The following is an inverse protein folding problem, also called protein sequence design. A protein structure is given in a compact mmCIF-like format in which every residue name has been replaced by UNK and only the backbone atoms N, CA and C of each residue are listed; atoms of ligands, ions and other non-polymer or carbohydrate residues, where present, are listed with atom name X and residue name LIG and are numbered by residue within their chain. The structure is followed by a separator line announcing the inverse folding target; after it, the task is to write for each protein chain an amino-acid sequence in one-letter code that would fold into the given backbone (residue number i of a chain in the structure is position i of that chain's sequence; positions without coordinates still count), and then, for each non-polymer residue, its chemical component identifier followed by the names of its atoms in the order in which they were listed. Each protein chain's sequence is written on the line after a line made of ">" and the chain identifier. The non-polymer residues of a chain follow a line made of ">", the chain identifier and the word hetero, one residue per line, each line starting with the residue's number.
data_IF_464067676229
#
_entry.id   IF_464067676229
#
_cell.length_a   1.000
_cell.length_b   1.000
_cell.length_c   1.000
_cell.angle_alpha   90.00
_cell.angle_beta   90.00
_cell.angle_gamma   90.00
#
_symmetry.space_group_name_H-M   'P 1'
#
loop_
_entity.id
_entity.type
_entity.pdbx_description
1 polymer ?
#
# COMPACT_ATOMS: atom_id res chain seq x y z
N UNK A 1 12.73 20.50 -35.42
CA UNK A 1 12.75 21.40 -34.08
C UNK A 1 11.82 21.46 -33.15
N UNK A 2 11.72 20.79 -31.84
CA UNK A 2 10.48 20.65 -31.30
C UNK A 2 11.30 21.45 -29.82
N UNK A 3 10.80 22.71 -30.29
CA UNK A 3 11.60 23.49 -28.87
C UNK A 3 10.17 23.90 -27.88
N UNK A 4 9.88 22.61 -27.02
CA UNK A 4 8.56 23.16 -26.31
C UNK A 4 9.42 23.32 -25.15
N UNK A 5 9.50 24.77 -24.62
CA UNK A 5 9.81 25.43 -23.69
C UNK A 5 9.15 24.77 -22.74
N UNK A 6 9.39 24.29 -21.57
CA UNK A 6 8.16 23.75 -20.44
C UNK A 6 8.13 24.83 -19.63
N UNK A 7 6.72 25.18 -19.56
CA UNK A 7 6.12 26.26 -18.84
C UNK A 7 6.39 26.13 -17.12
N UNK A 8 5.32 25.02 -16.70
CA UNK A 8 5.14 24.26 -15.88
C UNK A 8 5.99 23.38 -15.26
N UNK A 9 6.35 22.46 -15.79
CA UNK A 9 7.20 21.23 -15.47
C UNK A 9 8.28 20.81 -15.35
N UNK A 10 8.67 20.58 -14.46
CA UNK A 10 10.58 20.45 -14.40
C UNK A 10 10.92 18.81 -13.99
N UNK A 11 10.30 18.33 -13.14
CA UNK A 11 10.37 17.04 -13.18
C UNK A 11 9.18 16.33 -12.37
N UNK A 12 7.95 15.56 -13.76
CA UNK A 12 6.70 15.18 -12.68
C UNK A 12 6.97 13.59 -12.31
N UNK A 13 8.38 13.07 -12.44
CA UNK A 13 8.88 12.27 -11.57
C UNK A 13 8.80 12.01 -9.73
N UNK A 14 8.86 13.14 -9.46
CA UNK A 14 8.71 13.71 -7.50
C UNK A 14 7.81 13.44 -7.34
N UNK A 15 6.20 13.59 -8.09
CA UNK A 15 4.74 13.81 -7.66
C UNK A 15 4.59 12.03 -7.89
N UNK A 16 5.01 10.98 -8.22
CA UNK A 16 4.57 9.97 -8.54
C UNK A 16 4.53 9.39 -6.92
N UNK A 17 4.07 8.04 -6.78
CA UNK A 17 3.80 7.63 -5.78
C UNK A 17 5.24 6.49 -5.22
N UNK A 18 5.86 6.21 -6.79
CA UNK A 18 7.19 5.57 -6.74
C UNK A 18 8.50 6.26 -6.21
N UNK A 19 8.15 7.58 -6.02
CA UNK A 19 9.35 8.43 -5.93
C UNK A 19 9.30 8.20 -4.36
N UNK A 20 10.76 7.79 -4.13
CA UNK A 20 11.31 7.83 -2.58
C UNK A 20 12.39 9.26 -2.13
N UNK A 21 11.78 9.92 -1.10
CA UNK A 21 12.04 11.66 -1.29
C UNK A 21 13.69 11.28 -0.76
N UNK A 22 14.00 12.18 -0.65
CA UNK A 22 15.33 12.87 0.14
C UNK A 22 15.34 12.51 1.59
N UNK A 23 14.11 13.71 1.78
CA UNK A 23 13.63 13.37 3.49
C UNK A 23 12.24 12.83 3.67
N UNK A 24 11.70 12.51 4.92
CA UNK A 24 10.90 12.08 5.12
C UNK A 24 10.19 13.58 5.53
N UNK A 25 8.92 13.95 5.63
CA UNK A 25 8.23 15.05 6.30
C UNK A 25 7.53 14.72 7.40
N UNK A 26 6.94 15.17 8.56
CA UNK A 26 6.11 15.08 9.05
C UNK A 26 6.08 13.13 10.09
N UNK A 27 7.24 12.52 10.19
CA UNK A 27 6.79 11.41 10.20
C UNK A 27 8.26 11.17 10.79
N UNK A 28 9.08 11.97 11.34
CA UNK A 28 10.31 12.22 12.08
C UNK A 28 10.17 11.05 13.58
N UNK A 29 9.28 10.93 14.52
CA UNK A 29 8.97 10.10 15.45
C UNK A 29 8.61 8.57 14.71
N UNK A 30 7.91 8.04 13.63
CA UNK A 30 7.45 7.21 13.33
C UNK A 30 8.95 6.60 12.46
N UNK A 31 9.48 7.57 12.26
CA UNK A 31 11.59 7.34 11.26
C UNK A 31 12.28 7.18 12.59
N UNK A 32 12.27 7.53 13.97
CA UNK A 32 12.94 7.39 14.54
C UNK A 32 12.96 6.12 15.62
N UNK A 33 11.51 5.64 15.48
CA UNK A 33 10.73 4.42 15.91
C UNK A 33 11.40 3.17 15.52
N UNK A 34 11.73 3.15 14.24
CA UNK A 34 12.25 2.75 12.86
C UNK A 34 13.64 2.10 13.42
N UNK A 35 14.50 3.20 12.98
CA UNK A 35 15.79 3.85 13.38
C UNK A 35 16.13 3.01 14.31
N UNK A 36 15.49 3.21 15.92
CA UNK A 36 15.60 2.44 17.40
C UNK A 36 15.79 0.85 17.12
N UNK A 37 14.54 0.68 16.58
CA UNK A 37 14.25 -0.81 16.35
C UNK A 37 15.56 -1.71 15.37
N UNK A 38 15.69 -1.30 14.41
CA UNK A 38 17.08 -1.21 13.45
C UNK A 38 18.51 -1.24 13.65
N UNK A 39 18.61 -0.33 15.07
CA UNK A 39 19.62 0.20 15.64
C UNK A 39 20.61 -1.17 15.96
N UNK A 40 20.33 -2.41 16.53
CA UNK A 40 20.79 -3.31 16.98
C UNK A 40 21.79 -3.97 15.62
N UNK A 41 21.31 -3.36 14.17
CA UNK A 41 21.98 -4.84 13.26
C UNK A 41 23.06 -3.62 12.98
N UNK A 42 23.76 -2.66 13.78
CA UNK A 42 25.03 -2.27 13.59
C UNK A 42 26.39 -2.82 14.63
N UNK A 43 25.85 -3.69 15.73
CA UNK A 43 26.06 -4.15 17.02
C UNK A 43 25.97 -5.71 16.34
N UNK A 44 25.40 -6.09 15.19
CA UNK A 44 25.49 -7.49 14.63
C UNK A 44 24.13 -8.52 15.90
N UNK A 45 23.50 -7.56 16.21
CA UNK A 45 22.22 -8.32 17.59
C UNK A 45 21.28 -7.90 16.61
N UNK A 46 20.12 -9.27 16.67
CA UNK A 46 18.81 -9.27 16.47
C UNK A 46 18.10 -8.57 16.13
N UNK A 47 17.32 -7.24 15.22
CA UNK A 47 16.41 -6.30 15.72
C UNK A 47 14.93 -6.34 15.91
N UNK A 48 14.02 -5.76 16.44
CA UNK A 48 12.85 -6.10 16.86
C UNK A 48 11.73 -6.42 15.45
N UNK A 49 11.37 -7.00 15.35
CA UNK A 49 10.28 -7.31 14.01
C UNK A 49 9.48 -5.83 14.73
N UNK A 50 8.86 -5.38 13.27
CA UNK A 50 7.90 -3.99 13.93
C UNK A 50 6.70 -4.41 12.75
N UNK A 51 5.29 -3.84 13.19
CA UNK A 51 4.21 -3.73 12.49
C UNK A 51 3.85 -1.96 12.49
N UNK A 52 3.62 -1.45 10.96
CA UNK A 52 3.33 -0.12 10.53
C UNK A 52 1.83 -0.23 9.97
N UNK A 53 1.14 0.38 10.66
CA UNK A 53 -0.53 0.15 10.20
C UNK A 53 -1.34 1.80 9.90
N UNK A 54 -1.89 1.86 9.87
CA UNK A 54 -2.99 3.22 9.40
C UNK A 54 -3.65 3.12 7.99
N UNK A 55 -4.14 4.13 7.85
CA UNK A 55 -5.05 4.04 5.96
C UNK A 55 -4.01 4.41 4.99
N UNK A 56 -4.55 4.40 3.97
CA UNK A 56 -3.83 4.56 3.15
C UNK A 56 -3.57 5.55 2.70
N UNK A 57 -2.10 5.80 1.65
CA UNK A 57 -2.07 7.31 1.85
C UNK A 57 -1.61 8.12 3.01
N UNK A 58 -0.59 7.54 4.11
CA UNK A 58 -0.37 8.10 5.22
C UNK A 58 1.29 7.98 5.45
N UNK A 59 2.25 7.32 4.28
CA UNK A 59 3.38 7.10 3.92
C UNK A 59 4.05 6.25 4.75
N UNK A 60 3.67 4.79 4.91
CA UNK A 60 4.04 3.63 5.41
C UNK A 60 4.84 3.11 4.56
N UNK A 61 4.40 3.22 3.26
CA UNK A 61 5.67 1.91 1.71
C UNK A 61 6.41 3.21 1.30
N UNK A 62 6.22 4.93 1.55
CA UNK A 62 7.38 5.59 1.45
C UNK A 62 8.47 5.27 2.47
N UNK A 63 7.99 5.33 3.72
CA UNK A 63 8.99 5.00 4.82
C UNK A 63 9.83 3.99 4.65
N UNK A 64 9.05 2.87 4.88
CA UNK A 64 9.46 1.60 4.31
C UNK A 64 10.56 1.34 3.11
N UNK A 65 10.33 1.85 1.82
CA UNK A 65 11.62 1.89 0.71
C UNK A 65 12.41 3.20 1.52
N UNK A 66 12.38 4.44 2.08
CA UNK A 66 13.68 5.38 2.34
C UNK A 66 14.18 4.27 3.21
N UNK A 67 13.64 3.44 4.40
CA UNK A 67 14.72 2.95 4.89
C UNK A 67 15.35 1.70 4.23
N UNK A 68 14.76 1.34 3.65
CA UNK A 68 15.25 0.20 3.01
C UNK A 68 16.65 0.61 1.93
N UNK A 69 16.41 1.70 1.24
CA UNK A 69 17.41 2.23 0.46
C UNK A 69 18.65 2.82 1.65
N UNK A 70 18.68 3.00 3.05
CA UNK A 70 19.40 3.23 4.00
C UNK A 70 20.13 1.94 4.22
N UNK A 71 19.52 0.81 4.58
CA UNK A 71 19.86 -0.35 5.03
C UNK A 71 20.53 -0.89 3.33
N UNK A 72 20.33 -1.39 2.09
CA UNK A 72 20.72 -1.54 0.71
C UNK A 72 22.16 -0.76 0.92
N UNK A 73 22.55 -0.04 1.41
CA UNK A 73 24.08 0.42 1.98
C UNK A 73 24.77 0.03 2.66
N UNK A 74 24.45 -1.19 3.27
CA UNK A 74 25.05 -1.85 4.37
C UNK A 74 25.43 -3.14 3.95
N UNK A 75 26.90 -3.33 3.90
CA UNK A 75 27.34 -4.77 3.38
C UNK A 75 26.88 -5.89 3.94
N UNK A 76 26.43 -5.37 5.56
CA UNK A 76 26.39 -7.46 6.06
C UNK A 76 24.50 -7.21 6.45
N UNK A 77 23.62 -6.82 5.74
CA UNK A 77 22.20 -6.95 5.96
C UNK A 77 21.45 -7.11 4.04
N UNK A 78 20.67 -7.87 4.30
CA UNK A 78 19.79 -8.29 3.79
C UNK A 78 19.23 -7.31 3.28
N UNK A 79 18.07 -6.31 2.53
CA UNK A 79 17.16 -5.90 2.68
C UNK A 79 16.56 -5.68 1.53
N UNK A 80 15.37 -6.40 2.11
CA UNK A 80 14.47 -6.73 0.99
C UNK A 80 12.85 -6.39 1.09
N UNK A 81 12.37 -5.90 0.17
CA UNK A 81 10.77 -5.44 -0.36
C UNK A 81 10.11 -6.00 -0.77
N UNK A 82 8.92 -6.86 -0.23
CA UNK A 82 7.61 -7.77 -1.19
C UNK A 82 6.48 -6.84 -0.87
N UNK A 83 6.33 -6.77 -2.17
CA UNK A 83 4.57 -5.79 -1.75
C UNK A 83 3.35 -7.36 -2.34
N UNK A 84 2.69 -7.44 -1.08
CA UNK A 84 1.63 -9.20 -0.86
C UNK A 84 0.84 -8.57 -1.85
N UNK A 85 0.54 -7.36 -2.43
CA UNK A 85 -0.74 -7.11 -3.34
C UNK A 85 -0.18 -7.78 -4.41
N UNK A 86 1.10 -7.75 -5.11
CA UNK A 86 1.81 -8.32 -6.31
C UNK A 86 2.00 -10.02 -6.28
N UNK A 87 2.31 -10.22 -5.01
CA UNK A 87 2.71 -11.54 -4.24
C UNK A 87 2.22 -11.93 -3.38
N UNK A 88 0.88 -12.57 -3.15
CA UNK A 88 -0.02 -12.92 -2.29
C UNK A 88 0.33 -14.80 -1.75
N UNK A 89 1.04 -15.33 -2.48
CA UNK A 89 1.03 -16.76 -2.25
C UNK A 89 2.62 -17.37 -1.47
N UNK A 90 2.75 -18.39 -0.22
CA UNK A 90 3.77 -18.59 0.08
C UNK A 90 4.84 -18.65 -1.11
N UNK A 91 4.92 -19.59 -1.96
CA UNK A 91 6.06 -19.80 -2.88
C UNK A 91 6.39 -18.42 -3.66
N UNK A 92 5.47 -17.44 -4.10
CA UNK A 92 5.89 -16.36 -4.77
C UNK A 92 6.45 -15.40 -3.71
N UNK A 93 6.37 -15.33 -2.91
CA UNK A 93 7.12 -14.40 -1.46
C UNK A 93 8.33 -15.04 -1.45
N UNK A 94 8.62 -16.59 -1.05
CA UNK A 94 9.95 -17.13 -1.11
C UNK A 94 10.66 -16.99 -1.77
N UNK A 95 10.02 -17.27 -3.43
CA UNK A 95 10.97 -17.23 -4.96
C UNK A 95 11.59 -15.55 -4.74
N UNK A 96 10.51 -14.51 -4.43
CA UNK A 96 11.14 -13.00 -4.83
C UNK A 96 12.26 -12.87 -4.42
N UNK A 97 11.78 -13.49 -2.93
CA UNK A 97 12.69 -13.01 -1.17
C UNK A 97 14.08 -13.16 -1.91
N UNK A 98 14.43 -14.56 -2.10
CA UNK A 98 15.44 -15.17 -2.59
C UNK A 98 16.46 -14.63 -3.81
N UNK A 99 15.11 -13.73 -4.84
CA UNK A 99 15.66 -13.19 -5.92
C UNK A 99 15.93 -11.89 -5.62
N UNK A 100 15.71 -11.04 -4.59
CA UNK A 100 15.82 -9.94 -3.98
C UNK A 100 17.56 -10.08 -3.06
N UNK A 101 17.56 -11.40 -2.72
CA UNK A 101 19.00 -11.53 -2.17
C UNK A 101 19.92 -11.98 -2.62
N UNK A 102 19.52 -11.95 -4.21
CA UNK A 102 20.55 -12.30 -4.88
C UNK A 102 21.07 -13.59 -4.90
N UNK A 103 20.01 -14.57 -4.57
CA UNK A 103 20.28 -16.18 -5.10
C UNK A 103 19.78 -16.29 -6.96
N UNK A 104 20.62 -16.82 -7.34
CA UNK A 104 20.12 -17.44 -8.90
C UNK A 104 19.70 -18.21 -9.08
N UNK A 105 18.40 -18.61 -8.64
CA UNK A 105 17.37 -19.64 -8.71
C UNK A 105 17.13 -20.43 -10.25
N UNK A 106 17.71 -21.54 -10.52
CA UNK A 106 17.31 -22.34 -11.56
C UNK A 106 16.16 -23.18 -11.32
N UNK A 107 15.14 -22.59 -11.05
CA UNK A 107 13.97 -22.59 -10.38
C UNK A 107 13.09 -22.73 -11.95
N UNK A 108 12.57 -23.87 -12.26
CA UNK A 108 11.20 -23.85 -13.08
C UNK A 108 10.14 -23.62 -12.19
N UNK A 109 9.58 -22.29 -12.36
CA UNK A 109 8.00 -21.66 -11.47
C UNK A 109 7.46 -22.75 -11.30
N UNK A 110 7.07 -23.51 -11.79
CA UNK A 110 6.02 -24.35 -11.92
C UNK A 110 6.69 -26.14 -11.01
N UNK A 111 7.94 -25.79 -10.88
CA UNK A 111 8.26 -27.40 -10.39
C UNK A 111 9.36 -27.28 -9.10
N UNK A 112 9.54 -26.04 -8.65
CA UNK A 112 9.84 -26.20 -7.42
C UNK A 112 9.10 -26.39 -6.13
N UNK A 113 9.07 -27.40 -5.00
CA UNK A 113 9.31 -27.46 -3.95
C UNK A 113 9.63 -26.05 -3.07
N UNK A 114 8.45 -25.77 -2.42
CA UNK A 114 8.58 -24.93 -1.28
C UNK A 114 9.76 -24.98 0.00
N UNK A 115 9.43 -26.36 0.17
CA UNK A 115 10.89 -27.01 1.08
C UNK A 115 12.35 -26.49 0.68
N UNK A 116 12.44 -26.80 -0.92
CA UNK A 116 13.42 -26.42 -1.42
C UNK A 116 13.97 -24.62 -1.09
N UNK A 117 12.62 -23.76 -1.51
CA UNK A 117 13.23 -22.63 -1.00
C UNK A 117 13.60 -22.13 0.04
N UNK A 118 13.13 -22.87 1.46
CA UNK A 118 13.02 -22.87 2.66
C UNK A 118 14.54 -23.33 2.94
N UNK A 119 14.60 -24.04 2.85
CA UNK A 119 16.59 -24.97 2.64
C UNK A 119 17.53 -23.70 2.49
N UNK A 120 17.13 -23.23 1.06
CA UNK A 120 17.67 -21.97 0.64
C UNK A 120 18.01 -20.64 1.65
N UNK A 121 16.76 -20.11 1.98
CA UNK A 121 17.14 -19.11 2.77
C UNK A 121 16.94 -18.90 3.93
N UNK A 122 16.85 -20.55 4.67
CA UNK A 122 17.88 -21.22 5.95
C UNK A 122 19.39 -20.53 6.09
N UNK A 123 20.36 -21.22 4.84
CA UNK A 123 21.26 -21.26 4.41
C UNK A 123 22.00 -19.66 4.09
N UNK A 124 20.86 -18.84 3.84
CA UNK A 124 21.18 -17.31 3.77
C UNK A 124 21.34 -16.44 5.17
N UNK A 125 20.34 -16.61 6.06
CA UNK A 125 19.88 -16.19 6.66
C UNK A 125 21.03 -16.50 7.87
N UNK A 126 21.45 -17.95 8.07
CA UNK A 126 22.21 -18.48 9.04
C UNK A 126 23.90 -17.19 8.72
N UNK A 127 24.05 -16.95 7.86
CA UNK A 127 25.10 -16.42 6.91
C UNK A 127 25.01 -14.64 7.51
N UNK A 128 23.82 -13.85 7.57
CA UNK A 128 23.97 -12.46 7.23
C UNK A 128 22.45 -12.41 7.45
N UNK A 129 21.85 -11.33 8.49
CA UNK A 129 21.01 -10.80 8.88
C UNK A 129 19.95 -10.29 7.49
N UNK A 130 18.76 -10.41 7.81
CA UNK A 130 17.61 -10.16 6.48
C UNK A 130 16.42 -9.23 7.15
N UNK A 131 16.24 -7.75 6.53
CA UNK A 131 15.58 -7.27 7.22
C UNK A 131 14.63 -7.06 6.10
N UNK A 132 12.87 -7.59 6.05
CA UNK A 132 12.32 -8.29 5.21
C UNK A 132 11.27 -6.97 5.32
N UNK A 133 10.34 -6.38 4.29
CA UNK A 133 9.47 -5.19 4.23
C UNK A 133 8.40 -6.42 3.36
N UNK A 134 7.27 -6.74 4.41
CA UNK A 134 6.53 -7.20 3.96
C UNK A 134 5.01 -6.34 3.50
N UNK A 135 4.61 -5.48 2.47
CA UNK A 135 4.16 -4.46 1.71
C UNK A 135 2.33 -5.09 2.27
N UNK A 136 1.54 -4.12 2.20
CA UNK A 136 -0.13 -4.71 2.76
C UNK A 136 -0.02 -5.95 2.79
N UNK A 137 0.42 -6.60 3.91
CA UNK A 137 -0.13 -8.03 4.44
C UNK A 137 -1.24 -8.32 4.43
N UNK A 138 -2.51 -7.65 4.75
CA UNK A 138 -3.62 -7.69 4.73
C UNK A 138 -4.15 -8.50 3.36
N UNK A 139 -3.36 -8.49 2.11
CA UNK A 139 -3.85 -9.35 0.92
C UNK A 139 -2.80 -10.40 1.15
N UNK A 140 -2.41 -10.87 1.71
CA UNK A 140 -1.57 -12.53 2.09
C UNK A 140 -2.51 -13.00 1.77
N UNK A 141 -2.25 -14.31 0.77
CA UNK A 141 -3.45 -15.74 0.28
C UNK A 141 -2.66 -16.56 1.76
N UNK A 142 -1.46 -16.61 1.92
CA UNK A 142 -1.38 -17.79 2.79
C UNK A 142 0.13 -17.16 3.92
N UNK A 143 -1.00 -17.09 5.11
CA UNK A 143 -0.06 -16.98 6.11
C UNK A 143 0.93 -17.82 6.60
N UNK A 144 0.64 -18.70 6.45
CA UNK A 144 2.26 -19.79 6.76
C UNK A 144 3.37 -19.07 6.55
N UNK A 145 3.84 -18.25 5.30
CA UNK A 145 5.13 -17.69 5.10
C UNK A 145 5.17 -16.90 6.42
N UNK A 146 4.65 -16.07 7.19
CA UNK A 146 5.08 -15.48 8.09
C UNK A 146 5.90 -16.30 9.19
N UNK A 147 5.00 -17.22 9.59
CA UNK A 147 5.73 -18.18 10.54
C UNK A 147 7.13 -18.86 10.02
N UNK A 148 7.31 -19.43 8.44
CA UNK A 148 8.21 -19.19 8.09
C UNK A 148 9.65 -18.83 8.48
N UNK A 149 9.12 -17.44 7.95
CA UNK A 149 9.99 -15.94 8.27
C UNK A 149 10.65 -15.47 9.48
N UNK A 150 9.25 -15.82 10.56
CA UNK A 150 9.52 -15.28 12.02
C UNK A 150 10.35 -16.80 12.84
N UNK A 151 10.35 -17.76 12.58
CA UNK A 151 11.10 -18.52 13.35
C UNK A 151 12.94 -18.72 13.05
N UNK A 152 13.46 -17.85 12.03
CA UNK A 152 14.57 -17.77 12.13
C UNK A 152 14.96 -15.82 12.83
N UNK A 153 16.10 -15.90 13.88
CA UNK A 153 16.53 -15.61 14.87
C UNK A 153 17.30 -14.01 14.00
N UNK A 154 17.67 -14.66 12.89
CA UNK A 154 18.42 -13.60 11.66
C UNK A 154 17.51 -12.85 10.58
N UNK A 155 16.18 -13.16 11.44
CA UNK A 155 14.83 -12.36 10.22
C UNK A 155 14.69 -11.36 11.32
N UNK A 156 14.52 -9.83 10.62
CA UNK A 156 13.58 -9.47 10.95
C UNK A 156 12.43 -8.60 10.08
N UNK A 157 11.24 -9.26 10.62
CA UNK A 157 10.01 -8.44 9.97
C UNK A 157 9.39 -6.99 10.09
N UNK A 158 9.66 -6.33 8.80
CA UNK A 158 8.69 -4.79 8.85
C UNK A 158 7.56 -5.33 8.29
N UNK A 159 6.21 -5.39 8.75
CA UNK A 159 4.86 -5.89 8.43
C UNK A 159 4.36 -4.14 7.80
N UNK A 160 3.61 -4.23 6.92
CA UNK A 160 2.62 -2.84 6.62
C UNK A 160 1.33 -3.55 6.75
N UNK A 161 0.55 -2.87 7.18
CA UNK A 161 -1.08 -3.27 6.79
C UNK A 161 -1.72 -2.04 6.95
N UNK A 162 -3.34 -2.12 6.70
CA UNK A 162 -4.21 -0.85 6.74
C UNK A 162 -4.73 -0.52 8.03
N UNK A 163 -4.50 -1.72 8.85
CA UNK A 163 -5.43 -2.23 10.24
C UNK A 163 -4.29 -2.49 11.11
N UNK A 164 -4.49 -1.82 12.28
CA UNK A 164 -4.24 -3.06 13.41
C UNK A 164 -4.67 -3.78 13.62
N UNK A 165 -5.59 -4.56 13.59
CA UNK A 165 -6.50 -6.02 13.58
C UNK A 165 -6.26 -7.10 12.57
N UNK A 166 -5.16 -6.16 11.41
CA UNK A 166 -4.77 -7.62 10.41
C UNK A 166 -3.80 -9.05 11.07
N UNK A 167 -3.29 -8.36 12.00
CA UNK A 167 -2.57 -9.55 13.00
C UNK A 167 -3.31 -10.51 13.89
N UNK A 168 -4.36 -9.71 14.31
CA UNK A 168 -5.77 -10.64 15.03
C UNK A 168 -6.29 -11.94 14.12
N UNK A 169 -5.68 -11.34 12.83
CA UNK A 169 -6.36 -12.35 12.02
C UNK A 169 -5.21 -13.58 11.43
N UNK A 170 -4.03 -13.46 11.61
CA UNK A 170 -3.31 -14.17 11.66
C UNK A 170 -3.34 -15.82 12.48
N UNK A 171 -2.76 -16.82 12.17
CA UNK A 171 -2.29 -17.94 12.89
C UNK A 171 -1.92 -17.49 14.33
N UNK A 172 -2.18 -17.96 15.63
CA UNK A 172 -1.68 -17.59 17.01
C UNK A 172 -0.25 -17.77 16.93
N UNK A 173 0.51 -18.93 16.53
CA UNK A 173 2.02 -19.01 16.93
C UNK A 173 2.43 -17.92 16.29
N UNK A 174 2.04 -17.83 14.94
CA UNK A 174 2.50 -16.21 14.46
C UNK A 174 2.50 -14.94 14.92
N UNK A 175 1.12 -15.03 15.66
CA UNK A 175 0.78 -13.84 16.71
C UNK A 175 1.69 -13.68 18.21
N UNK A 176 1.84 -14.98 18.75
CA UNK A 176 2.68 -15.00 19.53
C UNK A 176 4.25 -14.75 19.32
N UNK A 177 4.90 -15.03 17.79
CA UNK A 177 5.76 -14.50 18.23
C UNK A 177 5.91 -12.82 17.52
N UNK A 178 4.74 -12.15 16.86
CA UNK A 178 4.69 -10.93 16.36
C UNK A 178 4.52 -9.74 17.89
N UNK A 179 3.87 -10.53 19.07
CA UNK A 179 3.30 -9.82 19.97
C UNK A 179 4.48 -8.97 20.82
N UNK A 180 6.18 -8.74 20.61
CA UNK A 180 6.64 -8.45 21.01
C UNK A 180 7.41 -7.38 19.70
N UNK A 181 5.94 -7.51 18.80
CA UNK A 181 7.08 -6.56 17.39
C UNK A 181 6.24 -4.97 17.82
N UNK A 182 7.04 -4.11 17.54
CA UNK A 182 6.73 -2.64 18.08
C UNK A 182 5.48 -2.46 16.71
N UNK A 183 4.78 -1.68 17.10
CA UNK A 183 3.13 -1.39 16.75
C UNK A 183 3.41 0.41 16.42
N UNK A 184 3.66 0.75 15.35
CA UNK A 184 3.64 1.93 14.80
C UNK A 184 2.72 2.57 13.69
N UNK A 185 1.90 3.31 14.41
CA UNK A 185 0.75 4.25 13.84
C UNK A 185 0.55 4.96 13.31
N UNK A 186 0.68 5.45 11.86
CA UNK A 186 0.89 6.00 10.78
C UNK A 186 -0.90 6.70 10.78
N UNK A 187 -1.41 7.82 11.32
CA UNK A 187 -2.61 8.72 10.92
C UNK A 187 -2.72 9.38 10.12
N UNK A 188 -3.42 9.51 9.53
CA UNK A 188 -4.17 10.72 8.46
C UNK A 188 -3.38 11.95 8.58
N UNK A 189 -2.89 12.41 7.47
CA UNK A 189 -2.20 13.66 7.56
C UNK A 189 -3.16 14.54 7.54
N UNK A 190 -2.77 15.74 8.83
CA UNK A 190 -3.70 16.80 8.93
C UNK A 190 -3.14 18.01 7.54
N UNK A 191 -4.19 18.61 7.17
CA UNK A 191 -4.09 19.94 5.86
C UNK A 191 -2.64 20.07 6.02
N UNK A 192 -2.03 20.95 6.77
CA UNK A 192 -0.94 22.08 7.02
C UNK A 192 0.23 20.76 6.68
N UNK A 193 0.22 19.74 7.70
CA UNK A 193 1.71 18.77 7.30
C UNK A 193 1.43 18.21 5.57
N UNK A 194 0.15 18.00 4.86
CA UNK A 194 -0.24 17.28 3.64
C UNK A 194 0.33 18.66 2.29
N UNK A 195 0.38 19.47 3.07
CA UNK A 195 0.44 20.76 2.26
C UNK A 195 2.08 21.35 2.15
N UNK A 196 2.82 21.19 3.29
CA UNK A 196 4.38 20.82 3.17
C UNK A 196 4.77 19.94 2.14
N UNK A 197 4.41 18.63 2.63
CA UNK A 197 4.66 17.33 1.70
C UNK A 197 4.46 17.88 0.16
N UNK A 198 3.34 18.45 0.34
CA UNK A 198 3.29 18.62 -1.26
C UNK A 198 4.12 19.61 -2.16
N UNK A 199 4.35 21.39 -1.14
CA UNK A 199 5.16 21.83 -1.46
C UNK A 199 6.57 21.41 -1.23
N UNK A 200 7.18 20.67 -0.89
CA UNK A 200 8.19 20.41 -1.05
C UNK A 200 8.59 19.04 -2.88
N UNK A 201 7.45 18.97 -2.64
CA UNK A 201 7.40 17.99 -3.94
C UNK A 201 7.60 18.56 -5.56
N UNK A 202 6.83 19.96 -5.10
CA UNK A 202 6.04 20.60 -6.47
C UNK A 202 7.92 22.12 -6.38
N UNK A 203 8.12 22.28 -5.33
CA UNK A 203 9.81 22.73 -5.67
C UNK A 203 11.00 21.44 -6.17
N UNK A 204 10.53 20.63 -5.90
CA UNK A 204 11.60 19.58 -7.21
C UNK A 204 11.04 19.61 -8.64
N UNK A 205 9.86 19.34 -8.67
CA UNK A 205 8.91 18.81 -9.70
C UNK A 205 8.47 20.10 -10.61
N UNK A 206 8.29 21.31 -10.56
CA UNK A 206 7.80 22.53 -11.13
C UNK A 206 8.51 23.64 -11.28
N UNK A 207 8.31 24.21 -11.71
CA UNK A 207 9.16 25.80 -12.23
C UNK A 207 8.41 26.82 -11.53
N UNK A 208 9.37 27.47 -10.87
CA UNK A 208 9.18 28.54 -9.23
C UNK A 208 7.74 29.33 -10.05
N UNK A 209 7.04 30.10 -9.31
CA UNK A 209 5.70 30.75 -9.32
C UNK A 209 4.60 30.42 -10.28
N UNK A 210 4.96 29.07 -10.76
CA UNK A 210 3.73 28.10 -11.51
C UNK A 210 2.57 27.53 -10.32
N UNK A 211 2.61 27.71 -9.03
CA UNK A 211 1.63 27.15 -8.43
C UNK A 211 2.01 27.75 -7.08
N UNK A 212 0.58 28.38 -6.57
CA UNK A 212 1.11 29.29 -4.91
C UNK A 212 1.05 27.76 -3.96
N UNK A 213 1.41 28.54 -2.44
CA UNK A 213 0.85 27.98 -1.15
C UNK A 213 -0.50 27.80 -0.80
N UNK A 214 -1.16 28.51 -1.43
CA UNK A 214 -2.72 28.36 -1.43
C UNK A 214 -3.12 27.88 -2.17
N UNK A 215 -2.77 27.36 -3.07
CA UNK A 215 -3.25 26.63 -4.08
C UNK A 215 -2.99 25.17 -3.46
N UNK A 216 -2.25 24.75 -3.52
CA UNK A 216 -1.08 23.43 -2.84
C UNK A 216 -1.98 23.14 -1.21
N UNK A 217 -2.08 23.51 -0.22
CA UNK A 217 -3.01 23.96 0.75
C UNK A 217 -4.16 23.61 0.54
N UNK A 218 -5.12 24.05 -0.66
CA UNK A 218 -6.48 23.93 -1.46
C UNK A 218 -6.58 22.58 -1.76
N UNK A 219 -5.38 21.66 -2.34
CA UNK A 219 -5.41 20.42 -2.83
C UNK A 219 -4.94 19.40 -1.73
N UNK A 220 -4.61 19.91 -0.66
CA UNK A 220 -4.53 18.84 0.54
C UNK A 220 -5.57 19.00 1.64
N UNK A 221 -6.56 20.19 1.29
CA UNK A 221 -8.11 20.25 1.99
C UNK A 221 -8.94 18.85 1.27
N UNK A 222 -8.51 19.46 0.03
CA UNK A 222 -9.19 18.13 -0.44
C UNK A 222 -9.17 16.70 -0.33
N UNK A 223 -7.66 16.57 -0.31
CA UNK A 223 -7.13 14.74 -0.22
C UNK A 223 -7.70 14.14 1.14
N UNK A 224 -8.70 14.63 1.96
CA UNK A 224 -8.95 14.38 3.28
C UNK A 224 -7.71 13.61 3.91
N UNK A 225 -6.46 14.31 3.97
CA UNK A 225 -5.42 13.17 4.61
C UNK A 225 -4.39 11.95 3.88
N UNK A 226 -4.97 12.02 2.73
CA UNK A 226 -4.31 11.02 1.90
C UNK A 226 -3.58 11.64 0.56
N UNK A 227 -2.12 11.42 0.76
CA UNK A 227 -0.88 12.35 0.22
C UNK A 227 -0.52 11.66 -1.07
N UNK A 228 -1.31 10.70 -1.52
CA UNK A 228 -1.47 10.26 -2.75
C UNK A 228 -2.16 10.13 -3.86
N UNK A 229 -3.65 10.65 -3.27
CA UNK A 229 -4.85 11.40 -4.09
C UNK A 229 -3.91 13.05 -4.24
N UNK A 230 -3.52 13.85 -3.38
CA UNK A 230 -3.17 14.59 -2.88
C UNK A 230 -1.95 14.73 -3.77
N UNK A 231 -0.83 14.33 -4.23
CA UNK A 231 0.14 14.11 -4.97
C UNK A 231 -0.35 14.12 -6.52
N UNK A 232 -0.92 12.91 -6.82
CA UNK A 232 -1.61 13.15 -8.20
C UNK A 232 -2.60 14.01 -8.57
N UNK A 233 -3.46 14.71 -7.67
CA UNK A 233 -4.31 16.01 -8.13
C UNK A 233 -3.33 16.96 -8.48
N UNK A 234 -2.00 17.15 -7.66
CA UNK A 234 -1.23 18.53 -8.51
C UNK A 234 -0.57 18.38 -9.47
N UNK A 235 -0.12 16.86 -9.73
CA UNK A 235 0.61 16.11 -11.11
C UNK A 235 -0.32 16.42 -12.46
N UNK A 236 -1.83 15.99 -12.26
CA UNK A 236 -2.52 16.22 -13.20
C UNK A 236 -2.95 17.99 -13.20
N UNK A 237 -2.69 18.45 -12.49
CA UNK A 237 -3.09 20.25 -12.67
C UNK A 237 -1.62 20.09 -13.37
N UNK A 238 -0.40 20.20 -12.91
CA UNK A 238 0.82 20.65 -13.69
C UNK A 238 0.95 20.24 -15.06
N UNK A 239 0.44 18.91 -15.26
CA UNK A 239 0.25 18.15 -16.73
C UNK A 239 -1.23 18.92 -17.70
N UNK A 240 -2.25 18.74 -17.15
CA UNK A 240 -3.13 19.81 -17.41
C UNK A 240 -3.07 21.49 -18.07
N UNK A 241 -2.14 21.86 -17.46
CA UNK A 241 -1.69 23.25 -17.36
C UNK A 241 -0.31 23.49 -18.05
N UNK A 242 0.44 22.25 -18.31
CA UNK A 242 1.65 22.24 -19.62
C UNK A 242 0.66 22.21 -20.92
N UNK A 243 0.12 21.20 -21.13
CA UNK A 243 -1.04 20.56 -21.86
C UNK A 243 -1.44 22.03 -22.72
N UNK A 244 -1.81 22.98 -22.23
CA UNK A 244 -2.41 24.15 -22.75
C UNK A 244 -1.85 25.36 -22.40
N UNK A 245 0.10 25.15 -22.51
CA UNK A 245 0.62 25.92 -22.50
C UNK A 245 0.36 27.30 -21.41
N UNK A 246 0.08 27.19 -20.36
CA UNK A 246 -0.14 27.87 -19.65
C UNK A 246 1.23 28.46 -18.34
N UNK A 247 1.22 29.37 -17.84
CA UNK A 247 2.35 29.71 -17.15
C UNK A 247 2.40 29.52 -16.03
N UNK A 248 0.95 29.21 -15.07
CA UNK A 248 0.62 29.14 -13.62
C UNK A 248 -0.48 28.37 -13.65
N UNK A 249 -0.80 27.37 -12.86
CA UNK A 249 -1.60 26.52 -12.75
C UNK A 249 -3.34 27.62 -11.97
N UNK A 250 -4.06 27.23 -12.77
CA UNK A 250 -5.57 28.39 -12.86
C UNK A 250 -6.39 27.78 -11.69
N UNK A 251 -6.67 29.25 -10.64
CA UNK A 251 -7.05 28.53 -9.46
C UNK A 251 -8.27 27.82 -9.23
N UNK A 252 -9.65 27.69 -10.66
CA UNK A 252 -10.58 27.09 -10.84
C UNK A 252 -10.32 25.48 -11.04
N UNK A 253 -9.55 25.32 -11.56
CA UNK A 253 -9.00 24.20 -12.12
C UNK A 253 -8.62 23.00 -10.63
N UNK A 254 -8.50 23.63 -9.42
CA UNK A 254 -8.10 22.57 -8.29
C UNK A 254 -9.50 21.29 -8.20
N UNK A 255 -10.40 21.85 -8.24
CA UNK A 255 -12.18 21.16 -7.33
C UNK A 255 -12.52 20.18 -8.86
N UNK A 256 -12.55 20.89 -9.84
CA UNK A 256 -12.10 19.70 -11.22
C UNK A 256 -11.31 19.04 -11.58
N UNK A 257 -9.87 18.94 -11.01
CA UNK A 257 -8.85 17.94 -11.17
C UNK A 257 -8.74 16.61 -10.03
N UNK A 258 -9.78 17.29 -8.80
CA UNK A 258 -9.75 16.54 -7.67
C UNK A 258 -10.87 15.48 -8.33
N UNK A 259 -12.10 15.96 -8.13
CA UNK A 259 -13.33 15.46 -9.17
C UNK A 259 -13.11 14.35 -9.90
N UNK A 260 -12.16 14.40 -11.10
CA UNK A 260 -12.02 13.85 -12.42
C UNK A 260 -11.25 12.85 -11.74
N UNK A 261 -10.08 13.13 -10.93
CA UNK A 261 -9.02 11.97 -10.36
C UNK A 261 -9.92 10.88 -9.49
N UNK A 262 -10.67 11.47 -8.41
CA UNK A 262 -11.43 10.18 -8.13
C UNK A 262 -12.20 9.86 -8.66
N UNK A 263 -13.23 9.92 -9.66
CA UNK A 263 -13.64 9.43 -10.60
C UNK A 263 -13.03 8.23 -11.28
N UNK A 264 -11.93 9.20 -11.68
CA UNK A 264 -10.74 8.03 -12.93
C UNK A 264 -10.44 6.81 -11.51
N UNK A 265 -9.77 6.88 -11.00
CA UNK A 265 -9.63 6.01 -9.52
C UNK A 265 -10.56 4.64 -9.14
N UNK A 266 -11.69 5.46 -8.95
CA UNK A 266 -12.99 4.54 -9.25
C UNK A 266 -13.00 3.26 -10.35
N UNK A 267 -13.06 4.53 -11.48
CA UNK A 267 -13.42 3.90 -12.79
C UNK A 267 -12.24 2.33 -13.32
N UNK A 268 -10.87 2.90 -12.66
CA UNK A 268 -9.99 1.86 -13.05
C UNK A 268 -9.89 0.63 -12.39
N UNK A 269 -10.70 1.20 -10.92
CA UNK A 269 -10.61 -0.32 -9.77
C UNK A 269 -12.06 -0.79 -10.07
N UNK A 270 -13.05 -0.45 -10.69
CA UNK A 270 -14.23 -1.26 -11.29
C UNK A 270 -13.72 -2.19 -12.35
N UNK A 271 -13.17 -1.40 -13.35
CA UNK A 271 -12.73 -2.41 -14.47
C UNK A 271 -11.70 -3.45 -14.16
N UNK A 272 -11.21 -3.57 -12.77
CA UNK A 272 -10.02 -4.69 -12.35
C UNK A 272 -10.96 -5.81 -10.93
N UNK A 273 -12.29 -5.34 -11.31
CA UNK A 273 -12.75 -6.48 -10.37
C UNK A 273 -12.97 -8.18 -11.06
N UNK A 274 -13.12 -8.98 -10.21
CA UNK A 274 -12.98 -10.13 -10.50
C UNK A 274 -15.05 -10.46 -10.58
N UNK A 275 -15.33 -11.47 -11.67
CA UNK A 275 -16.28 -11.84 -11.60
C UNK A 275 -17.52 -11.67 -10.05
N UNK A 276 -16.74 -12.67 -9.36
CA UNK A 276 -17.37 -12.56 -7.87
C UNK A 276 -17.70 -11.28 -7.24
N UNK A 277 -16.48 -9.97 -7.46
CA UNK A 277 -16.81 -8.85 -7.17
C UNK A 277 -18.10 -7.88 -7.97
N UNK A 278 -17.82 -8.39 -9.07
CA UNK A 278 -18.75 -7.61 -9.72
C UNK A 278 -20.27 -8.63 -9.46
N UNK A 279 -20.23 -9.60 -8.99
CA UNK A 279 -21.74 -9.87 -8.84
C UNK A 279 -22.22 -9.35 -7.45
N UNK A 280 -20.87 -9.19 -6.35
CA UNK A 280 -21.56 -8.43 -5.36
C UNK A 280 -21.85 -7.12 -5.56
N UNK A 281 -21.38 -6.46 -6.26
CA UNK A 281 -21.09 -5.30 -6.77
C UNK A 281 -22.63 -4.86 -6.99
N UNK A 282 -23.36 -5.91 -8.45
CA UNK A 282 -24.53 -5.92 -9.02
C UNK A 282 -25.94 -6.34 -8.01
N UNK A 283 -25.45 -6.99 -7.07
CA UNK A 283 -26.72 -7.17 -5.63
C UNK A 283 -26.56 -6.30 -5.10
N UNK A 284 -25.92 -5.47 -4.67
CA UNK A 284 -25.70 -4.25 -4.16
C UNK A 284 -26.40 -3.37 -4.83
N UNK A 285 -26.00 -2.63 -5.81
CA UNK A 285 -26.78 -1.54 -6.83
C UNK A 285 -28.22 -2.27 -6.78
N UNK A 286 -28.67 -3.63 -7.12
CA UNK A 286 -30.24 -3.64 -7.16
C UNK A 286 -30.44 -3.62 -5.94
N UNK A 287 -30.85 -4.06 -5.30
CA UNK A 287 -31.41 -4.08 -3.47
C UNK A 287 -30.93 -2.44 -3.04
N UNK A 288 -30.50 -1.52 -3.50
CA UNK A 288 -29.75 -0.33 -2.65
C UNK A 288 -29.45 -0.31 -1.13
N UNK A 289 -29.51 -1.31 -0.03
CA UNK A 289 -29.34 -1.59 0.87
C UNK A 289 -29.53 -3.28 1.27
N UNK A 290 -28.05 -3.81 1.51
CA UNK A 290 -28.42 -5.00 1.92
C UNK A 290 -27.37 -5.13 3.02
N UNK A 291 -27.87 -6.36 3.62
CA UNK A 291 -27.87 -6.73 5.37
C UNK A 291 -26.74 -8.02 4.93
N UNK A 292 -25.58 -8.25 5.32
CA UNK A 292 -24.71 -9.41 5.16
C UNK A 292 -24.75 -10.75 5.16
N UNK A 293 -26.11 -10.96 5.86
CA UNK A 293 -26.63 -11.96 6.13
C UNK A 293 -27.44 -12.60 4.44
N UNK A 294 -28.29 -11.30 4.27
CA UNK A 294 -29.40 -11.39 2.84
C UNK A 294 -28.12 -11.01 1.47
N UNK A 295 -26.71 -10.78 1.81
CA UNK A 295 -26.10 -10.69 0.67
C UNK A 295 -25.27 -12.09 0.31
N UNK A 296 -25.17 -12.47 1.10
CA UNK A 296 -24.63 -13.92 1.10
C UNK A 296 -25.80 -14.86 0.12
N UNK A 297 -27.17 -14.55 1.03
CA UNK A 297 -28.13 -15.73 0.58
C UNK A 297 -27.96 -15.72 -1.03
N UNK A 298 -28.41 -14.45 -1.53
CA UNK A 298 -28.24 -13.70 -2.67
C UNK A 298 -26.68 -13.73 -3.77
N UNK A 299 -26.04 -13.51 -2.94
CA UNK A 299 -24.32 -14.10 -3.88
C UNK A 299 -24.57 -15.50 -3.86
N UNK A 300 -24.88 -16.35 -3.06
CA UNK A 300 -24.91 -17.95 -3.49
C UNK A 300 -25.67 -18.31 -4.33
N UNK A 301 -26.68 -17.77 -4.12
CA UNK A 301 -28.23 -18.39 -5.17
C UNK A 301 -27.65 -17.59 -7.04
N UNK A 302 -27.29 -16.37 -7.20
CA UNK A 302 -27.02 -15.95 -8.16
C UNK A 302 -25.36 -16.23 -8.78
N UNK A 303 -24.92 -16.66 -7.87
CA UNK A 303 -23.48 -17.63 -8.36
C UNK A 303 -23.83 -18.72 -8.90
N UNK A 304 -24.85 -19.71 -8.02
CA UNK A 304 -25.46 -20.93 -8.84
C UNK A 304 -25.42 -20.50 -10.35
N UNK A 305 -26.65 -19.66 -10.44
CA UNK A 305 -27.37 -19.11 -11.85
C UNK A 305 -26.20 -18.54 -12.46
N UNK A 306 -25.02 -18.49 -12.55
CA UNK A 306 -23.82 -17.72 -12.98
C UNK A 306 -22.42 -18.54 -13.39
N UNK A 307 -23.21 -19.87 -13.04
CA UNK A 307 -21.69 -21.00 -13.26
C UNK A 307 -20.20 -20.34 -12.57
N UNK A 308 -20.58 -19.69 -11.72
CA UNK A 308 -19.29 -19.32 -10.33
C UNK A 308 -18.69 -19.94 -9.56
N UNK A 309 -18.37 -20.10 -8.78
CA UNK A 309 -17.78 -21.12 -7.64
C UNK A 309 -18.45 -19.91 -6.55
N UNK A 310 -18.89 -21.36 -5.24
CA UNK A 310 -19.58 -20.70 -3.93
C UNK A 310 -18.09 -20.37 -3.61
N UNK A 311 -17.38 -19.18 -3.58
CA UNK A 311 -16.62 -18.96 -2.21
C UNK A 311 -16.95 -18.79 -0.93
N UNK A 312 -16.45 -18.54 0.14
CA UNK A 312 -16.68 -18.83 1.47
C UNK A 312 -16.57 -17.06 2.07
N UNK A 313 -17.55 -17.29 3.08
CA UNK A 313 -17.98 -15.52 3.84
C UNK A 313 -16.87 -14.59 4.02
N UNK A 314 -15.67 -15.53 4.51
CA UNK A 314 -14.78 -14.65 4.85
C UNK A 314 -13.80 -14.19 3.28
N UNK A 315 -13.66 -14.41 2.52
CA UNK A 315 -13.28 -14.36 1.01
C UNK A 315 -14.20 -13.02 0.70
N UNK A 316 -15.45 -13.19 0.64
CA UNK A 316 -16.87 -12.52 0.45
C UNK A 316 -16.01 -10.82 0.98
N UNK A 317 -16.29 -11.27 2.74
CA UNK A 317 -15.63 -10.07 3.40
C UNK A 317 -14.41 -9.41 2.96
N UNK A 318 -13.57 -9.69 2.43
CA UNK A 318 -12.58 -9.20 1.88
C UNK A 318 -12.67 -8.85 0.62
N UNK A 319 -13.41 -9.50 -0.16
CA UNK A 319 -14.04 -8.28 -1.52
C UNK A 319 -14.79 -7.58 -1.15
N UNK A 320 -16.15 -7.57 -0.21
CA UNK A 320 -16.81 -6.57 0.32
C UNK A 320 -15.74 -5.15 1.03
N UNK A 321 -14.53 -5.27 1.38
CA UNK A 321 -13.60 -4.37 2.40
C UNK A 321 -13.10 -3.70 0.94
N UNK A 322 -12.87 -4.59 -0.03
CA UNK A 322 -12.13 -3.97 -1.39
C UNK A 322 -13.43 -3.48 -2.06
N UNK A 323 -13.83 -3.69 -2.22
CA UNK A 323 -15.30 -2.58 -3.04
C UNK A 323 -15.74 -1.62 -2.22
N UNK A 324 -15.92 -1.19 -0.48
CA UNK A 324 -15.23 -0.02 0.05
C UNK A 324 -14.50 0.55 -0.29
N UNK A 325 -12.69 0.03 -0.29
CA UNK A 325 -11.73 0.75 -0.38
C UNK A 325 -11.78 1.59 -1.93
N UNK A 326 -12.59 0.76 -2.88
CA UNK A 326 -12.83 1.41 -3.87
C UNK A 326 -13.93 2.54 -4.30
N UNK A 327 -14.18 3.42 -2.98
CA UNK A 327 -15.69 3.33 -2.65
C UNK A 327 -16.76 2.83 -4.24
N UNK A 328 -16.50 1.88 -4.36
CA UNK A 328 -17.73 1.35 -5.09
C UNK A 328 -19.17 0.98 -4.29
N UNK A 329 -18.83 0.75 -2.64
CA UNK A 329 -20.39 0.90 -1.85
C UNK A 329 -19.65 1.33 -0.93
N UNK A 330 -20.39 1.90 0.02
CA UNK A 330 -20.46 2.25 1.36
C UNK A 330 -21.09 0.92 2.75
N UNK A 331 -20.37 0.95 3.42
CA UNK A 331 -20.73 0.77 4.83
C UNK A 331 -20.97 1.22 5.87
N UNK A 332 -22.39 0.98 6.47
CA UNK A 332 -22.82 2.09 7.27
C UNK A 332 -23.13 1.03 8.90
N UNK A 333 -22.79 1.17 9.98
CA UNK A 333 -23.46 -0.13 10.91
C UNK A 333 -22.17 -0.89 11.58
N UNK A 334 -22.06 -1.39 12.50
CA UNK A 334 -21.25 -2.12 13.07
C UNK A 334 -22.07 -3.83 13.33
N UNK A 335 -21.56 -4.65 13.28
CA UNK A 335 -21.99 -5.64 13.53
C UNK A 335 -23.33 -6.58 13.09
N UNK A 336 -24.16 -6.83 13.75
CA UNK A 336 -25.56 -7.22 13.13
C UNK A 336 -26.42 -6.24 12.50
N UNK A 337 -25.38 -4.95 12.85
CA UNK A 337 -26.84 -3.33 12.08
C UNK A 337 -25.73 -3.34 11.08
N UNK A 338 -24.56 -3.73 10.48
CA UNK A 338 -24.03 -3.55 9.46
C UNK A 338 -25.08 -3.22 7.77
N UNK A 339 -24.74 -2.52 6.85
CA UNK A 339 -25.82 -2.88 5.96
C UNK A 339 -24.75 -1.86 4.68
N UNK A 340 -24.25 -2.67 4.00
CA UNK A 340 -23.97 -1.82 2.68
C UNK A 340 -24.78 -1.40 1.67
N UNK A 341 -24.30 -0.57 0.88
CA UNK A 341 -25.41 0.38 -0.16
C UNK A 341 -23.93 1.20 -1.35
N UNK A 342 -24.49 1.64 -2.55
CA UNK A 342 -23.91 1.92 -3.14
C UNK A 342 -23.95 3.43 -2.84
N UNK A 343 -23.10 4.16 -2.90
CA UNK A 343 -22.87 5.94 -2.68
C UNK A 343 -23.60 6.83 -3.46
#
# INVERSE_FOLDING_TARGET
>A
MWDTHATIIKDLRVLTEQFIPSRIIHRDGQLKVIRDNLAPLLDEQPPRNMFLFGPPGTGKTSMARYVLEELKKQVSVYGCYINCWSYSTRFNILYTLLQEMGEILSVHRKGTPVDELLAILERKVAKKTAVIILDEIDQLEDDRVLYDLVQHANVCLLLIGNHETVIGDLDDRVQSRLMGADRIDFPSYGIDELADILWDRAEWGMLPETVTHNQVRRVAALAKGDARIALATLRSLAEDAERKDLTKIPEGAIGMAYEWFTKQEQREALERLNDHQKLLLAIIAEKKTVKPDELYMLFKQQSQEQQLDVINERTIRKYLERLIRYKAISATGEGRWRVYCVP
#
